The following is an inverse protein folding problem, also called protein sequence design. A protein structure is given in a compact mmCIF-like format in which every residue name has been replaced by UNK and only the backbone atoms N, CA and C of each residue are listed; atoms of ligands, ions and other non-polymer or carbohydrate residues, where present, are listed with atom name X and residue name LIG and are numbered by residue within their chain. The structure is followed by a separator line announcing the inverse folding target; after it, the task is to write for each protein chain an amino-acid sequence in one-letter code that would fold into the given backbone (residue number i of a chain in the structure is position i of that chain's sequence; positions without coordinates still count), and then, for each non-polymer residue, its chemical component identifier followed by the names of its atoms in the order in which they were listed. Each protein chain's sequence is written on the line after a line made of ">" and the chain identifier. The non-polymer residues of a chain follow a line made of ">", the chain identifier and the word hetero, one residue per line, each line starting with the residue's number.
data_IF_365689067671
#
_entry.id   IF_365689067671
#
_cell.length_a   1.000
_cell.length_b   1.000
_cell.length_c   1.000
_cell.angle_alpha   90.00
_cell.angle_beta   90.00
_cell.angle_gamma   90.00
#
_symmetry.space_group_name_H-M   'P 1'
#
loop_
_entity.id
_entity.type
_entity.pdbx_description
1 polymer ?
#
# COMPACT_ATOMS: atom_id res chain seq x y z
N UNK A 1 -28.29 -9.41 -32.66
CA UNK A 1 -28.36 -10.50 -31.52
C UNK A 1 -26.89 -10.16 -30.92
N UNK A 2 -26.86 -9.22 -30.03
CA UNK A 2 -25.78 -8.76 -29.54
C UNK A 2 -25.62 -9.26 -28.07
N UNK A 3 -24.32 -9.44 -27.52
CA UNK A 3 -24.03 -9.26 -25.86
C UNK A 3 -23.44 -8.24 -25.38
N UNK A 4 -23.71 -7.39 -24.60
CA UNK A 4 -23.13 -6.35 -23.61
C UNK A 4 -22.75 -6.93 -22.67
N UNK A 5 -21.82 -6.37 -22.01
CA UNK A 5 -21.29 -6.55 -20.65
C UNK A 5 -22.03 -5.61 -19.82
N UNK A 6 -22.42 -5.88 -18.87
CA UNK A 6 -23.34 -4.74 -17.73
C UNK A 6 -22.45 -4.58 -16.27
N UNK A 7 -21.45 -5.40 -15.79
CA UNK A 7 -21.13 -5.08 -14.39
C UNK A 7 -19.70 -6.49 -13.97
N UNK A 8 -19.21 -5.86 -13.27
CA UNK A 8 -17.87 -6.83 -13.13
C UNK A 8 -17.78 -6.45 -11.72
N UNK A 9 -17.45 -7.63 -10.75
CA UNK A 9 -17.28 -7.71 -9.16
C UNK A 9 -15.76 -8.45 -9.32
N UNK A 10 -14.84 -7.72 -8.55
CA UNK A 10 -13.61 -7.95 -8.32
C UNK A 10 -13.66 -8.86 -7.04
N UNK A 11 -14.42 -7.87 -5.91
CA UNK A 11 -14.33 -8.48 -4.11
C UNK A 11 -16.52 -9.31 -3.93
N UNK A 12 -16.12 -10.54 -4.36
CA UNK A 12 -17.63 -10.93 -4.18
C UNK A 12 -17.66 -11.43 -3.42
N UNK A 13 -16.94 -12.27 -2.83
CA UNK A 13 -17.02 -12.68 -1.11
C UNK A 13 -16.45 -11.53 -0.42
N UNK A 14 -16.93 -10.76 0.21
CA UNK A 14 -16.33 -9.86 1.21
C UNK A 14 -16.10 -10.36 2.70
N UNK A 15 -16.02 -11.80 2.62
CA UNK A 15 -15.68 -12.43 3.95
C UNK A 15 -14.24 -13.34 3.52
N UNK A 16 -14.18 -13.42 2.38
CA UNK A 16 -12.60 -13.71 1.60
C UNK A 16 -11.48 -12.99 1.18
N UNK A 17 -10.36 -13.04 1.40
CA UNK A 17 -9.75 -12.79 0.54
C UNK A 17 -8.62 -13.57 -0.57
N UNK A 18 -8.64 -14.58 -0.68
CA UNK A 18 -7.91 -16.17 -1.11
C UNK A 18 -8.07 -15.84 -2.46
N UNK A 19 -9.60 -16.22 -3.05
CA UNK A 19 -9.61 -16.12 -4.90
C UNK A 19 -10.66 -14.80 -5.36
N UNK A 20 -10.67 -13.71 -4.41
CA UNK A 20 -11.22 -12.43 -4.92
C UNK A 20 -10.56 -11.54 -4.46
N UNK A 21 -11.02 -10.14 -4.62
CA UNK A 21 -10.47 -8.77 -4.13
C UNK A 21 -10.73 -8.68 -2.79
N UNK A 22 -9.85 -7.56 -2.21
CA UNK A 22 -10.00 -7.54 -0.70
C UNK A 22 -11.27 -6.73 -0.54
N UNK A 23 -11.78 -6.35 0.82
CA UNK A 23 -12.59 -5.35 1.02
C UNK A 23 -11.74 -3.97 1.04
N UNK A 24 -12.28 -2.93 0.46
CA UNK A 24 -11.78 -1.57 0.44
C UNK A 24 -12.12 -0.16 0.00
N UNK A 25 -12.36 0.96 0.30
CA UNK A 25 -12.48 1.98 0.54
C UNK A 25 -11.93 3.08 -0.34
N UNK A 26 -12.46 4.52 -0.94
CA UNK A 26 -11.74 5.11 -1.15
C UNK A 26 -10.62 6.11 -0.45
N UNK A 27 -11.48 6.50 0.64
CA UNK A 27 -11.24 7.53 2.09
C UNK A 27 -12.15 7.63 2.69
N UNK A 28 -11.46 8.15 3.84
CA UNK A 28 -12.57 8.47 4.70
C UNK A 28 -14.08 8.61 4.60
N UNK A 29 -14.29 9.57 3.48
CA UNK A 29 -15.66 9.66 3.00
C UNK A 29 -16.20 8.94 2.10
N UNK A 30 -15.58 8.55 1.32
CA UNK A 30 -16.05 7.46 0.12
C UNK A 30 -15.64 6.51 0.00
N UNK A 31 -16.75 5.70 0.13
CA UNK A 31 -17.31 3.74 -0.05
C UNK A 31 -16.71 3.18 -1.42
N UNK A 32 -16.47 2.43 -1.34
CA UNK A 32 -16.30 2.01 -2.81
C UNK A 32 -17.34 0.53 -3.10
N UNK A 33 -18.04 0.99 -4.11
CA UNK A 33 -19.43 0.11 -3.91
C UNK A 33 -19.15 -1.13 -4.44
N UNK A 34 -19.87 -2.61 -4.24
CA UNK A 34 -19.78 -3.65 -5.28
C UNK A 34 -20.84 -3.75 -6.36
N UNK A 35 -21.45 -3.95 -7.44
CA UNK A 35 -19.96 -4.37 -8.54
C UNK A 35 -19.42 -2.92 -8.57
N UNK A 36 -17.34 -3.13 -9.21
CA UNK A 36 -16.33 -2.11 -8.90
C UNK A 36 -16.60 -1.55 -10.12
N UNK A 37 -17.11 -2.15 -11.35
CA UNK A 37 -16.91 -1.94 -12.59
C UNK A 37 -18.85 -2.02 -12.94
N UNK A 38 -19.30 -1.01 -13.90
CA UNK A 38 -20.37 -0.72 -14.32
C UNK A 38 -20.31 -0.16 -15.59
N UNK A 39 -21.09 -0.55 -16.63
CA UNK A 39 -21.83 0.38 -17.99
C UNK A 39 -21.72 1.18 -17.80
N UNK A 40 -21.28 2.50 -18.35
CA UNK A 40 -21.93 3.34 -18.42
C UNK A 40 -21.84 4.47 -17.44
N UNK A 41 -21.38 3.99 -16.52
CA UNK A 41 -20.81 4.50 -14.89
C UNK A 41 -19.52 5.01 -14.81
N UNK A 42 -18.64 3.57 -14.70
CA UNK A 42 -17.12 3.09 -14.92
C UNK A 42 -17.03 3.58 -16.63
N UNK A 43 -15.89 4.78 -16.78
CA UNK A 43 -15.33 5.35 -17.98
C UNK A 43 -14.09 5.13 -17.99
N UNK A 44 -13.09 5.27 -16.64
CA UNK A 44 -11.91 4.96 -16.55
C UNK A 44 -11.33 4.05 -15.56
N UNK A 45 -10.25 3.32 -15.78
CA UNK A 45 -9.38 2.35 -14.58
C UNK A 45 -9.72 2.90 -13.13
N UNK A 46 -9.64 4.42 -13.29
CA UNK A 46 -9.69 4.56 -11.58
C UNK A 46 -11.05 4.62 -11.06
N UNK A 47 -12.36 4.72 -11.77
CA UNK A 47 -13.61 4.25 -11.80
C UNK A 47 -14.11 2.84 -11.32
N UNK A 48 -12.92 1.69 -11.35
CA UNK A 48 -12.89 0.28 -11.12
C UNK A 48 -12.10 -0.50 -10.57
N UNK A 49 -11.51 -0.03 -8.84
CA UNK A 49 -10.69 -0.55 -8.21
C UNK A 49 -11.01 -1.72 -7.75
N UNK A 50 -9.89 -2.33 -7.70
CA UNK A 50 -9.40 -3.99 -7.07
C UNK A 50 -8.20 -3.91 -6.41
N UNK A 51 -8.12 -4.84 -5.08
CA UNK A 51 -7.14 -4.80 -4.88
C UNK A 51 -6.64 -6.58 -3.92
N UNK A 52 -5.26 -6.74 -4.67
CA UNK A 52 -5.25 -8.67 -4.30
C UNK A 52 -4.01 -8.63 -3.29
N UNK A 53 -3.82 -9.48 -2.06
CA UNK A 53 -2.49 -10.15 -1.34
C UNK A 53 -2.06 -11.30 -1.92
N UNK A 54 -0.81 -10.89 -2.31
CA UNK A 54 0.35 -12.13 -2.70
C UNK A 54 0.24 -13.27 -2.16
N UNK A 55 -0.16 -13.20 -0.84
CA UNK A 55 -0.06 -14.42 0.04
C UNK A 55 -1.05 -15.13 0.49
N UNK A 56 -2.48 -14.61 0.38
CA UNK A 56 -3.48 -15.04 0.32
C UNK A 56 -4.05 -15.58 -0.55
N UNK A 57 -3.29 -14.77 -1.94
CA UNK A 57 -3.67 -15.58 -3.53
C UNK A 57 -3.10 -16.53 -3.94
N UNK A 58 -1.32 -16.84 -3.04
CA UNK A 58 -0.65 -17.31 -3.87
C UNK A 58 -1.03 -18.88 -3.93
N UNK A 59 -1.13 -19.60 -5.00
CA UNK A 59 -1.41 -20.83 -5.61
C UNK A 59 -3.14 -21.28 -5.58
N UNK A 60 -4.01 -20.58 -5.47
CA UNK A 60 -5.07 -20.24 -5.43
C UNK A 60 -5.61 -19.96 -6.99
N UNK A 61 -6.99 -20.42 -7.30
CA UNK A 61 -7.51 -20.24 -8.45
C UNK A 61 -8.40 -18.73 -8.09
N UNK A 62 -7.98 -17.53 -9.24
CA UNK A 62 -8.41 -16.52 -8.92
C UNK A 62 -9.72 -16.31 -9.70
N UNK A 63 -10.69 -15.53 -9.01
CA UNK A 63 -12.40 -15.37 -9.54
C UNK A 63 -12.42 -14.24 -9.80
N UNK A 64 -13.69 -13.88 -10.55
CA UNK A 64 -14.25 -12.98 -11.03
C UNK A 64 -15.89 -12.61 -10.64
N UNK A 65 -16.33 -12.38 -10.83
CA UNK A 65 -18.09 -12.01 -11.45
C UNK A 65 -18.22 -11.15 -12.49
N UNK A 66 -18.95 -11.41 -13.33
CA UNK A 66 -19.46 -10.87 -14.60
C UNK A 66 -21.19 -11.15 -14.48
N UNK A 67 -21.71 -9.62 -15.15
CA UNK A 67 -23.16 -10.23 -15.62
C UNK A 67 -23.21 -9.25 -17.03
N UNK A 68 -23.98 -10.12 -18.10
CA UNK A 68 -24.34 -9.67 -18.99
C UNK A 68 -25.85 -9.65 -19.59
N UNK A 69 -25.69 -9.00 -20.88
CA UNK A 69 -27.00 -8.24 -21.17
C UNK A 69 -27.09 -9.19 -22.70
N UNK A 70 -27.61 -9.95 -23.53
CA UNK A 70 -27.80 -10.71 -24.54
C UNK A 70 -29.64 -10.22 -25.13
N UNK A 71 -29.27 -10.19 -26.55
CA UNK A 71 -30.64 -10.25 -27.33
C UNK A 71 -30.45 -11.32 -28.45
N UNK A 72 -31.87 -11.93 -27.86
CA UNK A 72 -31.90 -13.43 -29.03
C UNK A 72 -30.77 -14.45 -29.09
N UNK A 73 -30.10 -14.06 -27.64
CA UNK A 73 -29.24 -15.52 -27.72
C UNK A 73 -29.30 -16.01 -26.30
N UNK A 74 -29.87 -17.39 -26.43
CA UNK A 74 -29.82 -18.01 -25.59
C UNK A 74 -28.70 -18.73 -24.37
N UNK A 75 -27.66 -18.66 -25.37
CA UNK A 75 -26.05 -19.18 -24.28
C UNK A 75 -25.50 -18.55 -25.40
N UNK A 76 -24.21 -18.44 -24.78
CA UNK A 76 -22.93 -18.25 -25.15
C UNK A 76 -21.53 -19.10 -24.80
N UNK A 77 -20.21 -18.93 -25.19
CA UNK A 77 -19.00 -19.11 -24.69
C UNK A 77 -18.22 -17.21 -23.90
N UNK A 78 -18.45 -17.43 -23.19
CA UNK A 78 -17.47 -15.63 -23.47
C UNK A 78 -16.54 -15.75 -22.41
N UNK A 79 -15.55 -15.30 -22.82
CA UNK A 79 -14.19 -14.88 -21.98
C UNK A 79 -13.53 -13.49 -22.55
N UNK A 80 -12.32 -13.30 -21.72
CA UNK A 80 -11.60 -11.90 -21.95
C UNK A 80 -10.66 -12.06 -21.97
N UNK A 81 -9.49 -11.45 -22.98
CA UNK A 81 -8.10 -11.41 -23.48
C UNK A 81 -7.68 -9.92 -23.29
N UNK A 82 -6.22 -10.35 -23.09
CA UNK A 82 -5.43 -9.10 -23.08
C UNK A 82 -4.91 -8.51 -24.33
N UNK A 83 -5.71 -7.35 -24.57
CA UNK A 83 -5.54 -6.48 -25.78
C UNK A 83 -4.00 -6.57 -26.27
N UNK A 84 -3.61 -6.25 -25.04
CA UNK A 84 -1.95 -5.66 -25.46
C UNK A 84 -1.30 -6.62 -25.82
N UNK A 85 -1.41 -7.48 -25.78
CA UNK A 85 -1.02 -9.00 -26.27
C UNK A 85 -0.73 -9.24 -27.97
N UNK A 86 0.10 -8.49 -28.60
CA UNK A 86 0.10 -8.69 -30.06
C UNK A 86 1.68 -8.85 -30.54
N UNK A 87 2.05 -10.23 -31.08
CA UNK A 87 3.13 -11.01 -31.13
C UNK A 87 3.64 -10.22 -32.10
N UNK A 88 4.76 -9.33 -32.14
CA UNK A 88 6.10 -9.45 -33.34
C UNK A 88 6.92 -8.55 -33.42
N UNK A 89 8.32 -9.07 -33.17
CA UNK A 89 9.70 -7.78 -33.60
C UNK A 89 10.16 -7.59 -32.37
N UNK A 90 11.62 -6.97 -32.78
CA UNK A 90 12.47 -6.54 -31.52
C UNK A 90 12.24 -5.10 -30.87
N UNK A 91 11.06 -4.64 -31.51
CA UNK A 91 10.52 -3.28 -30.30
C UNK A 91 9.62 -3.99 -28.93
N UNK A 92 9.14 -5.59 -29.56
CA UNK A 92 8.59 -6.49 -28.22
C UNK A 92 8.78 -6.96 -27.04
N UNK A 93 9.89 -6.77 -26.86
CA UNK A 93 11.05 -7.21 -25.56
C UNK A 93 10.79 -5.82 -24.31
N UNK A 94 11.05 -4.79 -24.83
CA UNK A 94 11.44 -3.57 -24.27
C UNK A 94 9.50 -3.13 -24.13
N UNK A 95 8.58 -3.77 -24.70
CA UNK A 95 7.00 -3.42 -24.67
C UNK A 95 6.93 -3.99 -23.66
N UNK A 96 7.37 -5.58 -23.75
CA UNK A 96 7.20 -7.11 -22.57
C UNK A 96 7.90 -6.08 -20.78
N UNK A 97 8.20 -5.97 -21.45
CA UNK A 97 9.30 -5.30 -20.19
C UNK A 97 8.42 -3.95 -18.99
N UNK A 98 7.31 -2.95 -19.81
CA UNK A 98 6.74 -2.12 -19.54
C UNK A 98 5.48 -3.17 -19.15
N UNK A 99 4.62 -3.89 -19.81
CA UNK A 99 3.74 -4.72 -19.55
C UNK A 99 3.92 -5.47 -18.75
N UNK A 100 5.31 -6.50 -18.15
CA UNK A 100 5.68 -6.77 -17.00
C UNK A 100 5.49 -6.24 -15.84
N UNK A 101 5.85 -5.16 -16.01
CA UNK A 101 6.00 -3.96 -14.61
C UNK A 101 4.27 -3.42 -14.26
N UNK A 102 3.31 -3.04 -15.35
CA UNK A 102 2.58 -2.44 -15.40
C UNK A 102 1.08 -2.76 -15.69
N UNK A 103 1.39 -3.84 -16.41
CA UNK A 103 0.24 -4.56 -17.38
C UNK A 103 -0.64 -5.20 -16.66
N UNK A 104 -1.47 -6.34 -17.39
CA UNK A 104 -2.41 -7.10 -16.62
C UNK A 104 -1.96 -8.23 -16.12
N UNK A 105 -1.62 -7.70 -14.56
CA UNK A 105 -1.40 -8.84 -13.77
C UNK A 105 -2.23 -9.75 -13.33
N UNK A 106 -3.88 -9.23 -14.08
CA UNK A 106 -5.00 -10.72 -13.61
C UNK A 106 -4.89 -11.30 -14.68
N UNK A 107 -4.15 -11.58 -15.35
CA UNK A 107 -3.96 -12.65 -16.76
C UNK A 107 -6.00 -12.58 -17.60
N UNK A 108 -5.80 -12.99 -18.15
CA UNK A 108 -6.97 -13.53 -18.92
C UNK A 108 -8.43 -13.72 -18.30
N UNK A 109 -9.91 -13.46 -18.59
CA UNK A 109 -10.79 -14.53 -18.44
C UNK A 109 -11.05 -15.83 -19.07
N UNK A 110 -10.82 -17.03 -17.91
CA UNK A 110 -11.34 -18.30 -18.78
C UNK A 110 -12.87 -18.33 -19.55
N UNK A 111 -12.80 -18.90 -20.66
CA UNK A 111 -13.63 -19.15 -20.85
C UNK A 111 -15.00 -19.78 -20.49
N UNK A 112 -16.33 -19.52 -20.44
CA UNK A 112 -16.96 -20.14 -19.60
C UNK A 112 -18.38 -19.69 -20.74
N UNK A 113 -19.10 -21.08 -20.21
CA UNK A 113 -20.62 -21.21 -21.28
C UNK A 113 -21.42 -20.09 -20.28
N UNK A 114 -22.01 -19.32 -20.91
CA UNK A 114 -23.55 -18.05 -19.75
C UNK A 114 -24.26 -18.81 -20.58
N UNK A 115 -25.19 -18.39 -19.58
CA UNK A 115 -27.19 -18.66 -19.99
C UNK A 115 -27.34 -17.20 -19.72
N UNK A 116 -28.50 -17.10 -20.80
CA UNK A 116 -29.18 -15.93 -20.28
C UNK A 116 -30.92 -15.88 -19.94
N UNK A 117 -30.98 -15.42 -19.42
CA UNK A 117 -32.28 -15.85 -18.86
C UNK A 117 -33.89 -14.91 -19.32
N UNK A 118 -34.90 -15.17 -18.91
CA UNK A 118 -36.02 -13.64 -19.31
C UNK A 118 -35.40 -12.56 -20.17
N UNK A 119 -35.75 -12.25 -20.38
CA UNK A 119 -35.23 -10.70 -21.29
C UNK A 119 -33.89 -10.58 -21.19
N UNK A 120 -33.01 -11.78 -21.49
CA UNK A 120 -32.03 -12.09 -21.80
C UNK A 120 -30.63 -11.30 -20.91
N UNK A 121 -30.84 -11.46 -19.56
CA UNK A 121 -29.76 -11.30 -18.14
C UNK A 121 -29.30 -12.09 -18.01
N UNK A 122 -28.13 -12.57 -17.65
CA UNK A 122 -27.51 -13.67 -17.39
C UNK A 122 -26.93 -13.96 -15.89
N UNK A 123 -27.38 -12.21 -15.21
CA UNK A 123 -27.31 -12.33 -13.61
C UNK A 123 -25.85 -12.56 -13.38
N UNK A 124 -24.75 -12.74 -12.44
CA UNK A 124 -23.27 -12.52 -11.94
C UNK A 124 -23.23 -14.02 -12.12
N UNK A 125 -22.34 -14.31 -13.18
CA UNK A 125 -21.67 -15.06 -13.54
C UNK A 125 -20.11 -15.36 -12.98
N UNK A 126 -19.84 -16.43 -12.31
CA UNK A 126 -18.52 -16.71 -11.85
C UNK A 126 -16.94 -16.50 -13.02
N UNK A 127 -16.17 -16.50 -13.10
CA UNK A 127 -14.98 -17.16 -14.11
C UNK A 127 -13.76 -16.99 -13.24
N UNK A 128 -12.86 -18.40 -13.98
CA UNK A 128 -12.00 -18.44 -13.30
C UNK A 128 -10.66 -17.14 -14.27
N UNK A 129 -9.48 -16.45 -13.75
CA UNK A 129 -8.81 -16.18 -14.23
C UNK A 129 -7.41 -17.04 -14.56
N UNK A 130 -7.50 -16.52 -15.52
CA UNK A 130 -6.28 -17.93 -16.55
C UNK A 130 -4.91 -16.86 -16.54
N UNK A 131 -3.53 -17.45 -16.10
CA UNK A 131 -2.21 -16.65 -15.67
C UNK A 131 -2.02 -15.95 -15.15
N UNK A 132 -2.60 -15.45 -14.29
CA UNK A 132 -2.52 -14.45 -13.32
C UNK A 132 -0.90 -13.99 -13.06
N UNK A 133 -0.50 -12.81 -13.02
CA UNK A 133 0.82 -12.79 -12.69
C UNK A 133 0.92 -12.05 -11.20
N UNK A 134 -0.04 -11.90 -10.54
CA UNK A 134 -0.12 -11.00 -9.12
C UNK A 134 1.29 -11.49 -8.42
N UNK A 135 1.39 -12.72 -8.38
CA UNK A 135 3.18 -13.40 -7.53
C UNK A 135 4.31 -12.97 -8.08
N UNK A 136 4.66 -12.45 -8.86
CA UNK A 136 5.59 -12.29 -9.77
C UNK A 136 6.36 -10.68 -9.47
N UNK A 137 5.17 -9.47 -9.24
CA UNK A 137 5.12 -8.21 -9.89
C UNK A 137 5.68 -8.06 -8.85
N UNK A 138 5.11 -8.19 -7.52
CA UNK A 138 5.26 -7.28 -6.02
C UNK A 138 4.61 -6.25 -5.67
N UNK A 139 4.88 -5.31 -4.99
CA UNK A 139 3.80 -4.71 -4.41
C UNK A 139 4.13 -3.56 -5.57
N UNK A 140 2.23 -3.23 -5.84
CA UNK A 140 2.49 -1.94 -7.38
C UNK A 140 0.89 -1.93 -7.28
N UNK A 141 1.03 -0.75 -8.94
CA UNK A 141 -0.78 -0.08 -8.82
C UNK A 141 -0.39 -0.87 -10.47
N UNK A 142 -1.24 -1.56 -10.99
CA UNK A 142 -1.56 -1.77 -12.24
C UNK A 142 -2.66 -2.03 -13.04
N UNK A 143 -2.53 -1.67 -14.61
CA UNK A 143 -3.52 -1.61 -15.44
C UNK A 143 -4.06 -2.50 -15.80
N UNK A 144 -5.21 -3.37 -15.45
CA UNK A 144 -5.72 -4.66 -16.36
C UNK A 144 -6.61 -4.07 -17.10
N UNK A 145 -6.38 -4.50 -18.91
CA UNK A 145 -7.07 -4.08 -19.72
C UNK A 145 -7.74 -5.60 -20.06
N UNK A 146 -9.05 -5.56 -19.98
CA UNK A 146 -9.80 -6.74 -20.86
C UNK A 146 -10.66 -6.42 -22.20
N UNK A 147 -10.24 -6.94 -23.25
CA UNK A 147 -11.08 -7.36 -24.89
C UNK A 147 -11.96 -8.56 -24.42
N UNK A 148 -13.52 -8.44 -23.83
CA UNK A 148 -14.33 -9.85 -23.83
C UNK A 148 -14.64 -9.95 -25.16
N UNK A 149 -14.96 -11.17 -24.84
CA UNK A 149 -15.32 -12.08 -26.33
C UNK A 149 -16.53 -12.59 -26.00
N UNK A 150 -17.05 -12.95 -26.94
CA UNK A 150 -18.21 -14.35 -27.16
C UNK A 150 -18.10 -15.38 -28.15
N UNK A 151 -18.74 -16.55 -28.37
CA UNK A 151 -19.18 -17.12 -29.43
C UNK A 151 -19.97 -17.89 -29.27
N UNK A 152 -20.86 -18.84 -30.36
CA UNK A 152 -21.60 -19.10 -29.86
C UNK A 152 -22.01 -20.33 -29.78
N UNK A 153 -20.72 -21.38 -30.40
CA UNK A 153 -20.44 -22.68 -30.34
C UNK A 153 -18.91 -22.80 -30.83
N UNK A 154 -18.57 -24.02 -30.60
CA UNK A 154 -16.90 -24.26 -30.81
C UNK A 154 -16.28 -24.12 -32.05
N UNK A 155 -17.50 -23.82 -33.20
CA UNK A 155 -17.19 -24.05 -34.24
C UNK A 155 -17.35 -22.98 -34.91
N UNK A 156 -17.93 -21.75 -34.44
CA UNK A 156 -17.99 -20.08 -34.49
C UNK A 156 -16.50 -19.29 -34.23
N UNK A 157 -16.51 -18.27 -35.00
CA UNK A 157 -15.50 -17.24 -34.74
C UNK A 157 -15.40 -17.00 -33.21
N UNK A 158 -14.70 -16.20 -32.59
CA UNK A 158 -15.25 -15.06 -31.24
C UNK A 158 -15.24 -13.44 -31.64
N UNK A 159 -16.37 -13.01 -31.57
CA UNK A 159 -16.91 -11.45 -31.86
C UNK A 159 -17.23 -10.70 -30.01
N UNK A 160 -16.21 -9.67 -30.75
CA UNK A 160 -15.74 -8.97 -29.97
C UNK A 160 -16.97 -8.19 -29.31
N UNK A 161 -17.34 -7.90 -28.09
CA UNK A 161 -18.29 -7.43 -27.11
C UNK A 161 -17.69 -5.90 -26.82
N UNK A 162 -16.74 -6.08 -25.79
CA UNK A 162 -16.63 -4.43 -25.22
C UNK A 162 -14.89 -4.87 -24.40
N UNK A 163 -14.48 -3.21 -24.10
CA UNK A 163 -13.53 -3.42 -23.66
C UNK A 163 -13.73 -2.88 -22.40
N UNK A 164 -12.87 -3.41 -20.91
CA UNK A 164 -12.79 -3.05 -19.86
C UNK A 164 -11.50 -2.39 -19.33
N UNK A 165 -11.36 -1.46 -18.30
CA UNK A 165 -10.25 -1.18 -17.89
C UNK A 165 -9.93 -1.11 -16.55
N UNK A 166 -9.05 -1.31 -15.74
CA UNK A 166 -9.90 -1.79 -14.45
C UNK A 166 -8.02 -1.49 -13.63
N UNK A 167 -8.12 -0.61 -12.71
CA UNK A 167 -6.95 -0.50 -11.78
C UNK A 167 -6.75 -1.16 -10.52
N UNK A 168 -5.65 -2.05 -10.44
CA UNK A 168 -5.27 -3.38 -9.63
C UNK A 168 -4.49 -2.89 -8.45
N UNK A 169 -4.82 -2.93 -7.30
CA UNK A 169 -3.42 -2.85 -5.87
C UNK A 169 -2.73 -3.98 -5.87
N UNK A 170 -1.84 -4.43 -5.98
CA UNK A 170 -1.08 -5.86 -6.00
C UNK A 170 -0.47 -5.52 -4.20
N UNK A 171 -0.71 -5.98 -3.05
CA UNK A 171 -0.19 -6.32 -1.69
C UNK A 171 0.47 -7.29 -1.42
N UNK A 172 1.51 -6.99 -0.28
CA UNK A 172 2.30 -8.55 0.22
C UNK A 172 1.40 -9.42 0.87
N UNK A 173 0.52 -8.85 1.39
CA UNK A 173 -0.85 -9.81 2.37
C UNK A 173 -1.91 -8.81 2.76
N UNK A 174 -2.69 -9.28 3.20
CA UNK A 174 -4.10 -8.65 4.01
C UNK A 174 -3.04 -6.93 4.72
N UNK A 175 -3.84 -6.36 4.80
CA UNK A 175 -3.63 -4.82 5.26
C UNK A 175 -3.45 -5.11 7.01
N UNK A 176 -2.59 -4.49 7.70
CA UNK A 176 -2.62 -4.75 9.11
C UNK A 176 -3.34 -3.29 9.46
N UNK A 177 -3.71 -4.05 11.04
CA UNK A 177 -3.85 -2.54 11.77
C UNK A 177 -2.77 -0.95 11.42
N UNK A 178 -3.52 -0.03 11.48
CA UNK A 178 -5.28 -0.03 11.76
C UNK A 178 -6.12 -0.88 10.56
N UNK A 179 -5.72 -0.91 9.13
CA UNK A 179 -6.70 -1.23 8.25
C UNK A 179 -7.28 -2.18 8.73
N UNK A 180 -8.94 -2.78 8.91
CA UNK A 180 -9.48 -3.73 8.94
C UNK A 180 -10.26 -4.00 7.82
N UNK A 181 -10.20 -5.43 7.50
CA UNK A 181 -11.24 -6.03 5.89
C UNK A 181 -12.50 -6.66 6.90
N UNK A 182 -13.47 -6.22 8.08
CA UNK A 182 -14.76 -6.46 8.48
C UNK A 182 -15.17 -5.30 9.53
N UNK A 183 -16.41 -5.31 9.35
CA UNK A 183 -17.39 -5.55 8.30
C UNK A 183 -17.15 -5.27 7.35
N UNK A 184 -17.39 -5.27 6.07
CA UNK A 184 -17.62 -4.59 4.60
C UNK A 184 -18.90 -3.84 4.49
N UNK A 185 -18.64 -2.46 5.35
CA UNK A 185 -20.12 -1.48 5.60
C UNK A 185 -19.60 0.09 5.13
N UNK A 186 -20.11 0.77 4.72
CA UNK A 186 -20.10 2.08 4.66
C UNK A 186 -19.54 2.70 5.92
N UNK A 187 -20.13 2.05 7.12
CA UNK A 187 -19.69 3.53 8.54
C UNK A 187 -18.35 2.19 8.71
N UNK A 188 -17.70 1.55 8.52
CA UNK A 188 -16.20 1.16 8.28
C UNK A 188 -15.09 1.75 7.91
N UNK A 189 -14.50 2.84 8.51
CA UNK A 189 -13.62 4.07 8.39
C UNK A 189 -12.58 3.38 7.94
N UNK A 190 -12.33 2.52 8.35
CA UNK A 190 -10.54 1.04 8.59
C UNK A 190 -10.92 0.23 7.50
N UNK A 191 -12.02 0.17 6.90
CA UNK A 191 -11.54 -0.62 5.68
C UNK A 191 -10.16 0.17 4.90
N UNK A 192 -9.37 -0.74 4.34
CA UNK A 192 -8.23 -0.04 3.33
C UNK A 192 -8.21 1.08 2.72
N UNK A 193 -8.00 2.32 2.90
CA UNK A 193 -8.03 3.54 1.85
C UNK A 193 -7.16 3.66 0.13
N UNK A 194 -7.78 3.41 -0.72
CA UNK A 194 -7.06 3.35 -1.79
C UNK A 194 -5.78 4.52 -2.23
N UNK A 195 -6.42 5.89 -1.36
CA UNK A 195 -5.83 6.91 -1.87
C UNK A 195 -4.24 6.97 -1.10
N UNK A 196 -4.26 5.78 0.41
CA UNK A 196 -3.13 5.72 0.93
C UNK A 196 -2.11 4.52 0.25
N UNK A 197 -3.06 3.73 -0.29
CA UNK A 197 -2.52 2.60 -1.22
C UNK A 197 -1.96 3.51 -2.23
N UNK A 198 -2.78 4.22 -3.05
CA UNK A 198 -1.91 5.28 -4.28
C UNK A 198 -0.41 5.48 -3.69
N UNK A 199 -0.34 6.43 -2.96
CA UNK A 199 1.62 6.56 -2.58
C UNK A 199 2.24 5.01 -2.10
N UNK A 200 1.86 4.31 -1.00
CA UNK A 200 2.30 2.77 -0.58
C UNK A 200 2.85 2.01 -1.52
N UNK A 201 1.92 1.62 -2.47
CA UNK A 201 1.92 0.95 -3.84
C UNK A 201 3.58 1.61 -4.47
N UNK A 202 3.22 2.53 -5.25
CA UNK A 202 4.44 3.32 -5.80
C UNK A 202 5.71 3.64 -5.12
N UNK A 203 6.09 4.00 -3.40
CA UNK A 203 6.94 3.94 -2.88
C UNK A 203 7.24 2.77 -3.04
N UNK A 204 7.00 1.55 -2.47
CA UNK A 204 7.39 0.74 -2.07
C UNK A 204 7.27 -0.57 -3.39
N UNK A 205 7.33 0.09 -4.20
CA UNK A 205 7.17 -0.82 -5.96
C UNK A 205 7.91 -1.52 -6.01
N UNK A 206 7.42 -2.91 -6.59
CA UNK A 206 8.20 -4.18 -6.84
C UNK A 206 8.62 -5.04 -5.25
N UNK A 207 8.29 -4.63 -4.51
CA UNK A 207 8.58 -5.34 -3.21
C UNK A 207 7.92 -6.43 -3.26
N UNK A 208 8.74 -7.68 -2.69
CA UNK A 208 8.95 -9.00 -2.58
C UNK A 208 8.14 -9.44 -1.09
N UNK A 209 8.76 -8.32 -0.22
CA UNK A 209 8.83 -8.56 1.40
C UNK A 209 8.59 -7.66 1.92
N UNK A 210 8.32 -7.96 3.49
CA UNK A 210 7.64 -6.59 4.56
C UNK A 210 9.27 -5.56 4.77
N UNK A 211 10.50 -6.26 4.91
CA UNK A 211 11.32 -5.39 5.36
C UNK A 211 11.33 -4.24 4.22
N UNK A 212 11.75 -5.19 3.07
CA UNK A 212 12.06 -3.80 1.61
C UNK A 212 11.21 -3.19 1.41
N UNK A 213 9.71 -3.68 1.48
CA UNK A 213 8.64 -2.63 1.72
C UNK A 213 8.52 -1.45 2.54
N UNK A 214 8.84 -1.49 3.79
CA UNK A 214 8.77 -1.00 5.00
C UNK A 214 9.97 0.04 4.92
N UNK A 215 11.37 -0.29 4.18
CA UNK A 215 12.11 0.71 4.34
C UNK A 215 12.15 1.11 3.15
N UNK A 216 11.65 1.19 1.84
CA UNK A 216 11.10 1.86 0.89
C UNK A 216 10.00 2.99 1.30
N UNK A 217 8.98 2.50 2.07
CA UNK A 217 8.18 3.38 2.99
C UNK A 217 9.04 4.30 3.50
N UNK A 218 9.76 4.21 4.20
CA UNK A 218 10.60 4.85 5.11
C UNK A 218 11.42 5.86 4.80
N UNK A 219 12.10 5.90 3.49
CA UNK A 219 13.09 6.66 2.47
C UNK A 219 12.31 7.05 1.97
N UNK A 220 11.19 6.93 1.76
CA UNK A 220 10.17 7.98 0.99
C UNK A 220 9.56 9.02 2.24
N UNK A 221 9.09 8.75 3.02
CA UNK A 221 8.40 9.44 4.10
C UNK A 221 9.78 10.50 4.34
N UNK A 222 11.10 10.26 4.70
CA UNK A 222 11.81 11.10 4.74
C UNK A 222 12.24 11.66 3.84
N UNK A 223 12.36 11.66 2.66
CA UNK A 223 12.65 12.25 1.10
C UNK A 223 11.39 13.36 0.81
N UNK A 224 10.09 13.35 1.45
CA UNK A 224 9.73 14.26 1.27
C UNK A 224 9.73 15.62 1.74
N UNK A 225 11.16 15.77 2.62
CA UNK A 225 11.81 17.17 3.90
C UNK A 225 12.77 17.83 2.46
N UNK A 226 12.71 19.27 2.68
CA UNK A 226 11.78 19.88 3.56
C UNK A 226 10.87 20.48 2.55
N UNK A 227 10.51 19.69 1.51
CA UNK A 227 9.26 20.32 0.71
C UNK A 227 7.94 19.94 0.75
N UNK A 228 7.72 18.97 1.62
CA UNK A 228 6.14 18.80 1.76
C UNK A 228 6.12 18.61 3.68
N UNK A 229 7.30 18.35 4.22
CA UNK A 229 7.27 18.01 5.71
C UNK A 229 8.36 18.58 6.53
N UNK A 230 8.71 18.77 7.80
CA UNK A 230 10.16 18.91 8.23
C UNK A 230 9.47 19.07 9.96
N UNK A 231 11.10 18.69 10.58
CA UNK A 231 10.71 18.13 11.85
C UNK A 231 10.12 19.80 12.68
N UNK A 232 9.21 19.95 13.66
CA UNK A 232 8.86 21.02 14.19
C UNK A 232 9.48 21.21 15.24
N UNK A 233 10.82 22.12 15.09
CA UNK A 233 11.65 22.90 15.82
C UNK A 233 10.79 24.12 15.97
N UNK A 234 10.07 24.66 15.60
CA UNK A 234 9.30 26.16 15.49
C UNK A 234 8.30 25.75 16.81
N UNK A 235 7.46 24.33 16.95
CA UNK A 235 6.66 24.42 17.44
C UNK A 235 6.70 23.44 18.53
N UNK A 236 8.16 23.39 19.14
CA UNK A 236 8.46 22.73 20.07
C UNK A 236 8.41 20.97 20.10
N UNK A 237 8.42 20.60 18.13
CA UNK A 237 8.38 19.36 18.48
C UNK A 237 6.92 18.61 18.91
N UNK A 238 5.36 19.40 18.66
CA UNK A 238 4.53 19.14 18.61
C UNK A 238 3.52 17.97 17.84
N UNK A 239 3.08 16.85 18.17
CA UNK A 239 2.54 15.91 16.89
C UNK A 239 1.45 16.65 16.24
N UNK A 240 1.48 16.83 15.26
CA UNK A 240 0.26 17.47 14.18
C UNK A 240 -0.73 16.54 13.80
N UNK A 241 -0.30 15.77 13.58
CA UNK A 241 -0.80 14.60 12.46
C UNK A 241 -1.80 13.38 13.87
N UNK A 242 -0.74 13.12 14.80
CA UNK A 242 -0.89 11.31 15.55
C UNK A 242 -1.27 11.70 16.59
N UNK A 243 -1.60 13.12 17.28
CA UNK A 243 -2.56 13.12 18.30
C UNK A 243 -3.48 12.85 18.89
N UNK A 244 -3.52 10.91 19.67
CA UNK A 244 -4.50 10.66 19.79
C UNK A 244 -5.11 8.88 18.59
N UNK A 245 -5.45 10.30 17.20
CA UNK A 245 -5.68 9.35 16.12
C UNK A 245 -4.88 9.67 14.71
N UNK A 246 -3.99 8.92 13.84
CA UNK A 246 -4.02 9.77 12.57
C UNK A 246 -4.74 10.31 11.53
N UNK A 247 -4.55 11.24 11.49
CA UNK A 247 -4.93 12.45 10.65
C UNK A 247 -4.81 11.95 9.08
N UNK A 248 -5.00 11.11 9.10
CA UNK A 248 -4.63 10.41 7.46
C UNK A 248 -5.08 11.59 6.21
N UNK A 249 -6.40 12.18 6.81
CA UNK A 249 -7.02 12.63 5.52
C UNK A 249 -6.17 14.01 5.42
N UNK A 250 -5.86 14.43 6.68
CA UNK A 250 -5.00 15.89 6.32
C UNK A 250 -3.79 15.60 5.91
N UNK A 251 -3.35 14.02 6.30
CA UNK A 251 -1.58 14.33 5.66
C UNK A 251 -1.63 14.10 4.07
N UNK A 252 -2.79 13.07 3.87
CA UNK A 252 -3.14 12.87 1.85
C UNK A 252 -3.02 14.20 1.20
N UNK A 253 -4.03 15.62 1.97
CA UNK A 253 -4.07 16.48 1.64
C UNK A 253 -2.80 17.24 1.48
N UNK A 254 -1.99 17.23 2.55
CA UNK A 254 -0.51 17.86 2.57
C UNK A 254 0.69 17.04 0.78
N UNK A 255 0.38 15.69 1.20
CA UNK A 255 0.81 14.86 -0.12
C UNK A 255 0.62 15.49 -1.42
N UNK A 256 -0.73 16.10 -1.63
CA UNK A 256 -1.11 16.35 -2.56
C UNK A 256 -0.79 17.47 -2.98
N UNK A 257 -0.20 18.36 -2.36
CA UNK A 257 0.31 19.98 -2.95
C UNK A 257 -0.75 20.96 -1.61
N UNK A 258 -1.76 20.22 -0.91
CA UNK A 258 -2.65 20.73 -0.06
C UNK A 258 -2.14 22.15 1.07
N UNK A 259 -2.65 22.51 2.12
CA UNK A 259 -2.40 23.04 3.52
C UNK A 259 -1.76 21.59 4.41
N UNK A 260 -2.91 20.88 4.17
CA UNK A 260 -3.21 19.44 5.39
C UNK A 260 -3.31 20.57 6.82
N UNK A 261 -2.60 19.93 7.80
CA UNK A 261 -2.09 20.33 9.12
C UNK A 261 -1.08 21.22 9.35
N UNK A 262 0.02 21.67 7.76
CA UNK A 262 0.98 22.25 7.63
C UNK A 262 1.94 21.54 7.80
N UNK A 263 3.27 21.48 7.26
CA UNK A 263 4.50 20.91 7.28
C UNK A 263 5.24 20.22 8.18
N UNK A 264 4.52 20.96 9.51
CA UNK A 264 5.44 20.06 10.56
C UNK A 264 4.98 18.81 11.02
N UNK A 265 5.90 18.05 11.51
CA UNK A 265 6.07 16.99 12.31
C UNK A 265 7.29 16.53 13.50
N UNK A 266 7.04 15.91 14.09
CA UNK A 266 7.53 15.36 15.11
C UNK A 266 7.94 13.66 14.82
N UNK A 267 8.29 12.85 16.08
CA UNK A 267 8.78 11.72 15.98
C UNK A 267 7.47 10.39 15.63
N UNK A 268 6.68 11.08 17.02
CA UNK A 268 4.46 10.57 17.07
C UNK A 268 4.26 10.32 15.09
N UNK A 269 4.67 11.56 14.64
CA UNK A 269 3.76 11.74 13.11
C UNK A 269 4.59 10.70 11.96
N UNK A 270 5.95 11.11 12.40
CA UNK A 270 6.64 9.79 11.45
C UNK A 270 6.43 8.87 11.55
N UNK A 271 6.41 8.19 12.72
CA UNK A 271 5.83 6.63 13.29
C UNK A 271 5.18 6.41 12.69
N UNK A 272 4.07 7.39 12.51
CA UNK A 272 2.68 7.03 12.19
C UNK A 272 2.31 7.06 10.98
N UNK A 273 2.96 7.96 10.43
CA UNK A 273 2.69 7.76 8.84
C UNK A 273 3.56 6.26 8.04
N UNK A 274 4.79 6.12 8.70
CA UNK A 274 5.28 5.14 8.36
C UNK A 274 4.79 3.98 8.66
N UNK A 275 4.05 3.51 9.85
CA UNK A 275 3.71 2.07 10.18
C UNK A 275 2.15 2.12 9.23
N UNK A 276 1.31 3.14 9.61
CA UNK A 276 0.00 3.43 8.18
C UNK A 276 0.41 2.81 7.41
N UNK A 277 1.35 3.82 6.46
CA UNK A 277 0.89 3.31 4.81
C UNK A 277 2.10 2.24 5.01
N UNK A 278 3.04 1.55 5.40
CA UNK A 278 3.88 0.27 5.50
C UNK A 278 2.87 -1.15 6.18
N UNK A 279 1.59 -0.67 6.54
CA UNK A 279 0.65 -1.92 6.84
C UNK A 279 -0.49 -2.05 5.87
N UNK A 280 -1.19 -0.92 5.15
CA UNK A 280 -1.72 -1.00 4.12
C UNK A 280 -1.20 -1.48 2.94
N UNK A 281 -0.56 -2.28 2.80
CA UNK A 281 0.23 -3.16 1.99
C UNK A 281 0.91 -4.64 2.55
N UNK A 282 0.41 -4.56 3.72
CA UNK A 282 0.59 -5.55 4.53
C UNK A 282 2.08 -5.97 5.54
N UNK A 283 2.23 -4.69 5.49
CA UNK A 283 3.33 -4.44 6.32
C UNK A 283 2.97 -4.92 7.60
N UNK A 284 3.88 -5.24 8.95
CA UNK A 284 3.15 -5.53 10.84
C UNK A 284 4.02 -4.78 11.35
N UNK A 285 4.00 -3.47 11.20
CA UNK A 285 4.83 -2.43 12.23
C UNK A 285 3.85 -1.81 12.93
N UNK A 286 4.16 -1.81 14.29
CA UNK A 286 3.82 -0.60 15.61
C UNK A 286 4.65 0.45 15.69
N UNK A 287 3.42 1.57 16.38
CA UNK A 287 4.09 2.55 16.75
C UNK A 287 4.43 2.25 18.44
N UNK A 288 5.87 2.67 18.70
CA UNK A 288 5.96 2.12 20.30
C UNK A 288 7.37 2.99 20.10
N UNK A 289 7.45 4.00 21.27
CA UNK A 289 8.42 4.47 22.37
C UNK A 289 9.92 3.91 22.56
N UNK A 290 10.99 4.77 22.71
CA UNK A 290 12.10 4.39 23.63
C UNK A 290 12.15 5.67 24.39
N UNK A 291 12.74 5.40 25.62
CA UNK A 291 13.42 6.26 26.70
C UNK A 291 12.48 7.75 27.13
N UNK A 292 12.87 7.64 28.68
CA UNK A 292 12.24 8.74 29.58
C UNK A 292 13.51 9.95 29.88
N UNK A 293 13.81 10.59 28.70
CA UNK A 293 14.86 11.71 28.98
C UNK A 293 15.69 10.89 28.38
N UNK A 294 16.64 10.80 27.00
CA UNK A 294 17.89 10.61 26.92
C UNK A 294 18.65 11.47 26.03
N UNK A 295 20.02 11.96 26.68
CA UNK A 295 20.89 12.71 25.47
C UNK A 295 21.38 12.21 24.19
N UNK A 296 21.64 12.98 23.05
CA UNK A 296 21.48 12.53 22.10
C UNK A 296 23.02 12.79 21.31
N UNK A 297 23.22 11.80 20.38
CA UNK A 297 23.88 12.14 19.36
C UNK A 297 23.68 13.32 18.37
N UNK A 298 24.59 13.83 17.22
CA UNK A 298 23.97 14.52 16.30
C UNK A 298 23.24 14.01 15.27
N UNK A 299 22.12 13.81 14.52
CA UNK A 299 21.40 13.34 13.47
C UNK A 299 21.33 14.45 12.65
N UNK A 300 20.58 14.14 11.83
CA UNK A 300 19.69 15.10 10.54
C UNK A 300 18.43 14.41 10.78
N UNK A 301 17.76 15.81 11.26
CA UNK A 301 16.41 15.51 10.95
C UNK A 301 15.54 15.69 9.79
N UNK A 302 14.33 15.45 9.80
CA UNK A 302 13.49 15.52 7.80
C UNK A 302 13.42 16.50 8.11
N UNK A 303 13.87 16.88 6.55
CA UNK A 303 13.40 18.51 6.06
C UNK A 303 14.80 19.37 6.45
N UNK A 304 15.96 18.86 7.17
CA UNK A 304 16.90 19.49 7.80
C UNK A 304 18.19 18.34 6.79
N UNK A 305 19.65 19.42 7.03
CA UNK A 305 20.90 18.89 6.12
C UNK A 305 21.78 19.45 6.70
N UNK A 306 21.91 19.81 8.07
CA UNK A 306 23.32 19.89 9.10
C UNK A 306 23.30 18.90 9.93
N UNK A 307 24.05 17.89 10.49
CA UNK A 307 24.24 17.59 11.49
C UNK A 307 24.16 18.46 12.83
N UNK A 308 22.75 18.08 13.74
CA UNK A 308 23.02 19.00 15.21
C UNK A 308 21.95 17.89 15.81
N UNK A 309 22.05 18.13 17.13
CA UNK A 309 20.74 17.58 17.90
C UNK A 309 19.68 18.49 17.20
N UNK A 310 18.19 17.32 17.39
CA UNK A 310 17.32 18.21 16.90
C UNK A 310 16.82 19.59 17.72
N UNK A 311 16.56 20.76 16.98
CA UNK A 311 16.20 21.62 17.61
C UNK A 311 17.28 22.62 18.65
N UNK A 312 18.26 21.90 18.42
CA UNK A 312 18.99 22.68 19.47
C UNK A 312 18.98 21.77 20.94
N UNK A 313 17.76 20.76 21.13
CA UNK A 313 17.58 19.90 22.37
C UNK A 313 18.79 19.31 22.48
N UNK A 314 19.24 19.17 24.12
CA UNK A 314 20.23 18.11 24.40
C UNK A 314 19.79 16.93 24.32
N UNK A 315 18.32 16.47 24.41
CA UNK A 315 17.76 15.64 25.01
C UNK A 315 16.19 15.29 24.28
N UNK A 316 15.87 14.04 24.38
CA UNK A 316 14.92 13.45 23.72
C UNK A 316 14.15 13.03 25.12
N UNK A 317 12.79 13.81 25.40
CA UNK A 317 11.84 13.11 26.22
C UNK A 317 11.28 11.77 26.06
N UNK A 318 11.09 11.64 25.26
CA UNK A 318 10.81 10.25 24.02
C UNK A 318 11.19 9.93 23.03
N UNK A 319 11.28 9.35 22.48
CA UNK A 319 11.12 9.00 20.93
C UNK A 319 10.50 7.56 20.57
N UNK A 320 9.70 8.23 19.66
CA UNK A 320 8.74 7.05 18.61
C UNK A 320 9.23 6.65 17.19
N UNK A 321 8.92 5.89 17.14
CA UNK A 321 9.64 4.62 16.01
C UNK A 321 8.23 4.31 15.47
N UNK A 322 8.80 3.75 14.28
CA UNK A 322 7.69 2.76 13.54
C UNK A 322 8.57 1.35 13.79
N UNK A 323 8.36 0.16 14.42
CA UNK A 323 8.95 -0.95 14.86
C UNK A 323 8.22 -2.59 14.57
N UNK A 324 9.62 -3.34 14.44
CA UNK A 324 9.09 -4.76 14.23
C UNK A 324 8.62 -4.99 15.75
N UNK A 325 7.79 -6.50 15.49
CA UNK A 325 7.89 -7.83 16.84
C UNK A 325 7.40 -7.14 18.23
N UNK A 326 8.00 -7.48 18.77
CA UNK A 326 8.04 -6.88 20.72
C UNK A 326 8.04 -5.46 20.47
N UNK A 327 8.58 -4.91 20.27
CA UNK A 327 9.13 -4.12 19.99
C UNK A 327 10.17 -3.51 20.89
N UNK A 328 11.38 -4.68 21.19
CA UNK A 328 12.43 -4.44 22.14
C UNK A 328 13.73 -4.67 21.50
N UNK A 329 14.63 -4.97 22.06
CA UNK A 329 16.09 -4.39 21.68
C UNK A 329 16.20 -5.17 20.65
N UNK A 330 15.78 -6.41 20.40
CA UNK A 330 15.82 -7.36 19.65
C UNK A 330 15.43 -7.13 18.25
N UNK A 331 14.08 -6.06 18.12
CA UNK A 331 13.36 -5.76 16.69
C UNK A 331 14.04 -5.08 16.11
N UNK A 332 13.82 -4.91 14.76
CA UNK A 332 14.47 -3.65 13.98
C UNK A 332 13.26 -2.33 14.24
N UNK A 333 13.77 -1.36 14.07
CA UNK A 333 13.61 0.15 13.73
C UNK A 333 13.11 0.53 12.35
N UNK A 334 12.17 0.88 12.11
CA UNK A 334 12.11 1.74 10.71
C UNK A 334 12.01 3.48 10.73
N UNK A 335 13.01 4.80 11.09
CA UNK A 335 12.81 5.47 11.12
C UNK A 335 12.94 6.70 10.50
N UNK A 336 11.80 7.39 10.10
CA UNK A 336 11.51 8.24 8.71
C UNK A 336 12.14 9.71 9.11
N UNK A 337 12.29 9.64 10.88
CA UNK A 337 12.23 10.89 11.46
C UNK A 337 13.38 11.95 11.08
N UNK A 338 14.85 10.77 11.25
CA UNK A 338 16.10 11.11 11.39
C UNK A 338 16.85 10.38 10.77
N UNK A 339 17.82 10.88 10.06
CA UNK A 339 18.93 10.25 10.00
C UNK A 339 20.47 10.00 11.43
N UNK A 340 20.49 9.05 11.49
CA UNK A 340 21.91 8.67 12.44
C UNK A 340 22.91 8.78 11.58
N UNK A 341 24.00 8.85 12.46
CA UNK A 341 25.09 8.71 12.09
C UNK A 341 25.14 7.07 11.72
N UNK A 342 26.29 6.40 10.46
CA UNK A 342 26.55 5.36 9.40
C UNK A 342 28.25 4.96 9.97
N UNK A 343 29.04 5.42 10.73
CA UNK A 343 29.97 5.23 10.61
C UNK A 343 30.59 4.63 12.02
N UNK A 344 31.59 4.14 12.73
CA UNK A 344 32.31 3.80 13.57
C UNK A 344 32.24 4.30 15.07
N UNK A 345 31.81 5.62 14.68
CA UNK A 345 32.12 6.59 15.95
C UNK A 345 31.10 7.62 15.83
N UNK A 346 29.58 7.65 16.46
CA UNK A 346 28.90 8.10 16.01
C UNK A 346 28.02 9.42 16.86
N UNK A 347 29.66 9.77 17.68
CA UNK A 347 29.40 11.15 18.37
C UNK A 347 30.23 11.87 17.84
N UNK A 348 31.21 11.51 17.07
CA UNK A 348 32.46 12.76 16.58
C UNK A 348 32.24 12.66 15.21
N UNK A 349 32.79 13.85 14.88
CA UNK A 349 33.06 14.17 13.16
C UNK A 349 34.34 13.20 13.01
N UNK A 350 33.92 13.57 11.53
CA UNK A 350 32.95 13.18 10.34
C UNK A 350 31.95 12.84 10.80
N UNK A 351 31.08 12.56 10.41
CA UNK A 351 29.62 12.04 10.42
C UNK A 351 29.47 11.30 8.81
N UNK A 352 28.82 10.12 8.35
CA UNK A 352 28.17 9.75 7.73
C UNK A 352 26.03 9.13 7.85
N UNK A 353 25.43 9.87 7.00
CA UNK A 353 24.44 10.56 6.88
C UNK A 353 23.63 8.86 6.50
N UNK A 354 23.01 7.85 7.69
CA UNK A 354 22.38 6.59 7.88
C UNK A 354 20.97 6.78 7.74
N UNK A 355 20.08 6.28 6.85
CA UNK A 355 18.55 6.20 7.50
C UNK A 355 18.71 5.17 8.44
N UNK A 356 17.72 4.95 9.38
CA UNK A 356 17.35 4.19 9.91
C UNK A 356 16.35 3.10 9.07
N UNK A 357 16.51 1.96 8.27
CA UNK A 357 15.82 1.23 8.15
C UNK A 357 15.96 -0.37 8.16
N UNK A 358 15.09 -0.94 8.37
CA UNK A 358 15.17 -2.32 9.34
C UNK A 358 16.56 -2.57 10.29
N UNK A 359 16.81 -1.43 11.17
CA UNK A 359 18.24 -1.50 11.90
C UNK A 359 17.55 -2.03 12.84
N UNK A 360 18.82 -3.27 13.45
CA UNK A 360 18.03 -3.69 15.02
C UNK A 360 18.14 -2.58 16.40
N UNK A 361 17.45 -2.58 16.84
CA UNK A 361 17.41 -1.77 18.07
C UNK A 361 19.02 -1.38 19.04
N UNK A 362 19.07 -2.41 19.29
CA UNK A 362 20.04 -3.25 19.94
C UNK A 362 20.17 -2.58 21.47
N UNK A 363 21.64 -3.12 22.20
CA UNK A 363 21.99 -2.64 23.27
C UNK A 363 22.90 -1.38 23.59
N UNK A 364 23.26 -0.57 24.46
CA UNK A 364 24.39 -0.07 24.45
C UNK A 364 26.06 -0.60 24.29
N UNK A 365 26.52 -0.48 23.37
CA UNK A 365 27.91 -0.86 23.12
C UNK A 365 27.75 -1.44 21.90
N UNK A 366 26.47 -1.65 21.46
CA UNK A 366 26.43 -2.82 20.00
C UNK A 366 26.11 -2.11 18.82
N UNK A 367 26.69 -0.75 18.73
CA UNK A 367 27.08 0.03 17.21
C UNK A 367 25.81 0.22 16.30
N UNK A 368 24.25 -0.17 17.07
CA UNK A 368 23.30 -0.46 16.52
C UNK A 368 22.52 1.04 17.06
N UNK A 369 21.11 0.94 16.38
CA UNK A 369 20.57 2.01 16.68
C UNK A 369 20.67 2.97 18.27
N UNK A 370 20.21 2.10 18.66
CA UNK A 370 20.22 3.32 20.31
C UNK A 370 21.72 3.64 20.23
N UNK A 371 22.49 3.03 20.38
CA UNK A 371 23.76 3.43 20.17
C UNK A 371 24.09 4.84 19.33
N UNK A 372 23.81 4.56 17.97
CA UNK A 372 23.65 5.85 17.10
C UNK A 372 22.99 6.85 17.36
N UNK A 373 21.89 6.75 17.90
CA UNK A 373 21.02 7.80 18.16
C UNK A 373 21.32 8.67 19.33
N UNK A 374 22.27 8.00 20.68
CA UNK A 374 22.20 8.93 21.79
C UNK A 374 23.54 8.73 22.19
N UNK A 375 23.94 9.88 22.90
CA UNK A 375 25.11 10.25 23.87
C UNK A 375 25.66 9.16 25.03
N UNK A 376 26.66 8.97 25.11
CA UNK A 376 26.92 8.00 26.33
C UNK A 376 26.43 8.02 27.34
N UNK A 377 26.04 9.22 28.46
CA UNK A 377 25.09 9.47 29.36
C UNK A 377 23.63 9.35 28.71
N UNK A 378 23.21 9.43 27.57
CA UNK A 378 21.92 8.94 27.24
C UNK A 378 21.48 7.20 27.20
N UNK A 379 22.48 6.71 26.94
CA UNK A 379 22.31 5.33 26.08
C UNK A 379 21.09 4.56 27.43
N UNK A 380 21.31 5.03 28.89
CA UNK A 380 21.06 3.92 29.81
C UNK A 380 19.99 3.92 30.08
N UNK A 381 19.14 5.44 29.25
CA UNK A 381 17.97 6.07 29.40
C UNK A 381 17.25 5.86 28.43
N UNK A 382 17.59 5.40 27.02
CA UNK A 382 17.18 5.05 25.85
C UNK A 382 16.70 3.82 25.87
N UNK A 383 15.70 3.23 26.38
CA UNK A 383 15.07 1.77 26.65
C UNK A 383 13.68 1.80 25.88
N UNK A 384 14.23 0.58 24.87
CA UNK A 384 12.49 0.23 24.45
C UNK A 384 10.85 0.28 25.81
N UNK A 385 10.13 0.67 24.96
CA UNK A 385 8.69 0.89 26.21
C UNK A 385 7.72 -0.22 25.23
N UNK A 386 7.94 -1.43 25.35
CA UNK A 386 7.08 -2.12 24.30
C UNK A 386 5.40 -2.17 24.82
N UNK A 387 5.08 -1.23 26.51
CA UNK A 387 3.46 -1.48 26.72
C UNK A 387 3.23 0.05 26.12
N UNK A 388 4.00 1.00 25.32
CA UNK A 388 3.58 1.77 24.12
C UNK A 388 3.23 1.92 22.97
N UNK A 389 2.96 0.52 22.48
CA UNK A 389 2.80 -0.37 21.21
C UNK A 389 1.45 0.05 20.82
N UNK A 390 1.00 0.41 19.81
CA UNK A 390 -0.23 1.06 19.48
C UNK A 390 -0.17 0.78 17.92
N UNK A 391 -1.56 1.13 17.21
CA UNK A 391 -2.15 1.56 15.54
C UNK A 391 -2.89 2.54 16.26
N UNK A 392 -2.37 3.74 15.62
CA UNK A 392 -3.67 4.92 15.76
C UNK A 392 -4.70 4.71 14.46
N UNK A 393 -5.69 4.75 15.17
CA UNK A 393 -6.84 4.30 14.38
C UNK A 393 -6.83 5.89 13.03
N UNK A 394 -7.09 5.40 11.83
CA UNK A 394 -7.03 6.74 10.77
C UNK A 394 -8.48 7.53 10.94
N UNK A 395 -8.51 8.83 10.62
CA UNK A 395 -9.20 9.58 10.38
C UNK A 395 -9.12 10.87 9.32
#
# INVERSE_FOLDING_TARGET
>A
MNIIIKAIKFNHDSNSADHDALNIRKNKSQFINVPEWVQGISTSAEDSLAAYAIKETQGKTITIQARFQADGIEQAEIRAIDPTITPSGCIGWIIKIFIAIFGNVLGEVKEKLVTFGPGGDSGFVTFELKDPNLWDVGVGIHYTTWKWQYRLNNSSPWVDIDTTRHKIYVLLEIPKDPWKQTPYSVANDQLPWVEVMDYSCIWAIGSKDRDTAAGKVTERINALGPSVVEYDCPGGGYSNYSAGSFKCTNFLERLKGGPGLGKYVNCSDCATIVSTFSNIIGCDLWQSRMGTGFGLNEVISIGYSTWSTPCSWASFNYHEVAWKGACDINDEVFDACLKVDGDSSPRFSPHTPLLPVNMKFGNCGDLLYRDRLTSLSGCSYCNPQPGTKQHRQVI
#
